data_IF_402027928645
#
_entry.id   IF_402027928645
#
_cell.length_a   1.000
_cell.length_b   1.000
_cell.length_c   1.000
_cell.angle_alpha   90.00
_cell.angle_beta   90.00
_cell.angle_gamma   90.00
#
_symmetry.space_group_name_H-M   'P 1'
#
loop_
_entity.id
_entity.type
_entity.pdbx_description
1 polymer ?
#
# COMPACT_ATOMS: atom_id res chain seq x y z
N UNK A 1 43.30 0.06 22.40
CA UNK A 1 42.32 0.11 20.88
C UNK A 1 41.33 -0.92 20.84
N UNK A 2 40.02 -0.42 21.22
CA UNK A 2 38.50 -1.60 20.98
C UNK A 2 38.34 -2.07 20.15
N UNK A 3 37.91 -3.33 19.67
CA UNK A 3 37.07 -3.67 18.76
C UNK A 3 35.92 -2.87 18.09
N UNK A 4 35.37 -2.60 17.33
CA UNK A 4 34.31 -2.53 17.01
C UNK A 4 33.07 -3.91 17.33
N UNK A 5 32.11 -3.34 17.77
CA UNK A 5 31.03 -3.60 17.99
C UNK A 5 29.95 -4.27 17.24
N UNK A 6 29.05 -5.49 17.65
CA UNK A 6 28.43 -5.72 16.69
C UNK A 6 27.04 -5.04 16.32
N UNK A 7 26.30 -3.93 17.04
CA UNK A 7 25.83 -2.69 17.17
C UNK A 7 25.93 -1.65 15.77
N UNK A 8 27.39 -1.64 16.05
CA UNK A 8 28.19 -0.41 14.86
C UNK A 8 28.58 -0.69 13.83
N UNK A 9 28.32 -2.72 13.43
CA UNK A 9 28.52 -2.83 12.28
C UNK A 9 27.01 -2.74 11.47
N UNK A 10 25.88 -2.48 12.04
CA UNK A 10 24.56 -2.76 11.55
C UNK A 10 24.47 -1.51 10.49
N UNK A 11 24.83 -0.58 10.60
CA UNK A 11 24.38 0.35 9.87
C UNK A 11 26.04 1.02 8.64
N UNK A 12 26.50 -0.36 8.60
CA UNK A 12 27.74 0.13 7.48
C UNK A 12 27.23 -0.70 6.18
N UNK A 13 25.84 -1.69 6.45
CA UNK A 13 25.32 -2.08 5.17
C UNK A 13 26.58 -3.33 4.36
N UNK A 14 27.11 -3.88 5.07
CA UNK A 14 28.24 -5.41 4.75
C UNK A 14 27.26 -6.28 5.12
N UNK A 15 27.50 -7.02 6.23
CA UNK A 15 26.81 -8.60 6.27
C UNK A 15 24.94 -8.13 6.77
N UNK A 16 24.96 -7.47 7.67
CA UNK A 16 23.83 -7.53 7.92
C UNK A 16 22.02 -6.52 6.99
N UNK A 17 22.49 -6.58 5.75
CA UNK A 17 21.38 -6.11 4.53
C UNK A 17 19.95 -7.25 5.14
N UNK A 18 19.25 -6.35 4.93
CA UNK A 18 18.08 -6.82 4.36
C UNK A 18 17.66 -8.05 3.17
N UNK A 19 16.83 -8.91 3.60
CA UNK A 19 17.51 -10.06 2.15
C UNK A 19 15.79 -10.03 1.31
N UNK A 20 16.18 -9.17 0.30
CA UNK A 20 14.61 -8.46 -0.77
C UNK A 20 14.76 -8.99 -1.88
N UNK A 21 15.10 -10.24 -2.32
CA UNK A 21 15.39 -11.04 -3.51
C UNK A 21 13.47 -11.22 -3.73
N UNK A 22 12.82 -11.81 -2.96
CA UNK A 22 11.39 -12.36 -3.58
C UNK A 22 10.48 -11.37 -2.82
N UNK A 23 10.77 -9.63 -2.23
CA UNK A 23 9.84 -8.99 -1.70
C UNK A 23 9.31 -8.78 -3.23
N UNK A 24 7.72 -8.53 -3.34
CA UNK A 24 7.24 -7.73 -4.59
C UNK A 24 6.91 -6.73 -4.42
N UNK A 25 7.12 -6.17 -3.50
CA UNK A 25 7.50 -4.71 -3.50
C UNK A 25 6.93 -3.85 -2.47
N UNK A 26 6.96 -2.71 -2.60
CA UNK A 26 6.40 -1.99 -1.57
C UNK A 26 5.11 -2.04 -1.16
N UNK A 27 4.53 -2.40 0.05
CA UNK A 27 2.96 -1.99 0.64
C UNK A 27 2.54 -0.22 1.17
N UNK A 28 2.04 0.52 -0.01
CA UNK A 28 2.13 1.62 0.29
C UNK A 28 0.89 2.29 -0.42
N UNK A 29 0.20 3.63 0.13
CA UNK A 29 -0.69 3.98 -0.80
C UNK A 29 -0.33 4.87 -1.94
N UNK A 30 -1.22 5.16 -3.01
CA UNK A 30 -1.02 5.93 -4.06
C UNK A 30 -0.51 7.44 -3.58
N UNK A 31 0.29 8.16 -4.56
CA UNK A 31 0.52 9.92 -4.21
C UNK A 31 -1.43 9.84 -4.56
N UNK A 32 -1.50 10.86 -3.61
CA UNK A 32 -2.45 11.57 -3.28
C UNK A 32 -3.15 12.78 -4.45
N UNK A 33 -4.06 12.65 -5.31
CA UNK A 33 -4.39 13.04 -6.41
C UNK A 33 -5.58 13.80 -6.41
N UNK A 34 -5.71 15.23 -7.18
CA UNK A 34 -6.71 15.87 -7.38
C UNK A 34 -7.97 15.16 -7.32
N UNK A 35 -8.28 13.73 -7.87
CA UNK A 35 -9.64 13.00 -8.24
C UNK A 35 -9.92 12.73 -6.85
N UNK A 36 -8.95 11.97 -5.88
CA UNK A 36 -8.99 11.92 -4.33
C UNK A 36 -9.49 12.72 -3.41
N UNK A 37 -8.80 13.79 -3.56
CA UNK A 37 -8.89 15.54 -3.00
C UNK A 37 -10.10 16.04 -2.83
N UNK A 38 -10.96 15.77 -3.88
CA UNK A 38 -12.27 15.98 -4.28
C UNK A 38 -13.52 15.64 -4.60
N UNK A 39 -12.84 14.55 -4.93
CA UNK A 39 -13.60 13.05 -5.30
C UNK A 39 -13.56 11.78 -4.69
N UNK A 40 -13.61 10.80 -5.08
CA UNK A 40 -13.20 9.29 -5.17
C UNK A 40 -12.68 8.81 -6.52
N UNK A 41 -12.09 7.61 -6.48
CA UNK A 41 -11.34 7.00 -7.93
C UNK A 41 -12.05 5.73 -7.29
N UNK A 42 -12.50 4.77 -8.15
CA UNK A 42 -13.06 3.52 -8.33
C UNK A 42 -11.90 2.51 -8.72
N UNK A 43 -11.65 1.94 -8.16
CA UNK A 43 -10.22 0.63 -7.97
C UNK A 43 -10.78 -0.69 -8.13
N UNK A 44 -10.20 -2.04 -8.53
CA UNK A 44 -10.37 -3.25 -8.45
C UNK A 44 -9.27 -3.92 -7.34
N UNK A 45 -9.77 -4.31 -6.90
CA UNK A 45 -8.78 -5.84 -6.34
C UNK A 45 -8.60 -6.83 -7.28
N UNK A 46 -7.25 -6.98 -7.67
CA UNK A 46 -6.95 -8.12 -8.90
C UNK A 46 -6.59 -9.55 -7.84
N UNK A 47 -5.50 -9.64 -7.15
CA UNK A 47 -5.25 -10.62 -6.51
C UNK A 47 -4.90 -10.09 -4.78
N UNK A 48 -4.82 -10.76 -4.11
CA UNK A 48 -4.17 -11.16 -2.43
C UNK A 48 -3.01 -12.11 -2.68
N UNK A 49 -2.14 -11.74 -2.62
CA UNK A 49 -1.01 -12.09 -2.56
C UNK A 49 -0.03 -12.20 -1.33
N UNK A 50 0.87 -13.39 -1.35
CA UNK A 50 2.15 -13.18 0.14
C UNK A 50 3.13 -12.40 -0.68
N UNK A 51 3.56 -11.64 0.33
CA UNK A 51 5.32 -11.42 0.35
C UNK A 51 5.98 -12.13 1.25
N UNK A 52 7.01 -12.12 0.72
CA UNK A 52 8.28 -12.74 1.37
C UNK A 52 8.92 -11.62 2.74
N UNK A 53 8.69 -11.90 4.66
CA UNK A 53 9.05 -10.79 5.11
C UNK A 53 7.92 -9.52 5.26
N UNK A 54 6.80 -10.18 5.03
CA UNK A 54 5.51 -9.51 5.47
C UNK A 54 4.52 -10.45 6.35
N UNK A 55 4.23 -10.06 7.33
CA UNK A 55 3.32 -10.58 8.28
C UNK A 55 2.05 -10.70 7.63
N UNK A 56 1.54 -9.71 6.99
CA UNK A 56 0.21 -9.12 6.44
C UNK A 56 0.27 -9.57 4.85
N UNK A 57 -0.92 -10.35 4.13
CA UNK A 57 -0.99 -10.25 2.69
C UNK A 57 -1.11 -9.03 1.91
N UNK A 58 -0.53 -8.87 1.12
CA UNK A 58 -0.97 -7.70 0.13
C UNK A 58 -1.87 -7.89 -1.17
N UNK A 59 -2.84 -6.76 -0.79
CA UNK A 59 -3.89 -6.61 -2.11
C UNK A 59 -3.45 -5.99 -3.57
N UNK A 60 -3.03 -6.51 -4.35
CA UNK A 60 -3.03 -5.97 -5.67
C UNK A 60 -4.18 -4.96 -6.37
N UNK A 61 -4.46 -3.92 -6.29
CA UNK A 61 -5.27 -3.22 -6.58
C UNK A 61 -4.72 -2.51 -8.11
N UNK A 62 -5.94 -2.14 -9.15
CA UNK A 62 -5.51 -1.70 -10.31
C UNK A 62 -6.72 -0.20 -10.46
N UNK A 63 -6.10 1.15 -10.50
CA UNK A 63 -6.72 1.82 -10.54
C UNK A 63 -6.35 1.99 -11.92
N UNK A 64 -7.43 2.92 -12.10
CA UNK A 64 -7.53 3.94 -13.71
C UNK A 64 -6.68 4.94 -13.37
N UNK A 65 -5.63 5.15 -14.49
CA UNK A 65 -4.88 6.59 -14.91
C UNK A 65 -5.95 8.03 -14.83
N UNK A 66 -5.88 8.81 -14.26
CA UNK A 66 -7.05 9.80 -14.91
C UNK A 66 -6.72 10.86 -16.23
N UNK A 67 -5.46 11.42 -16.17
CA UNK A 67 -5.52 11.81 -17.95
C UNK A 67 -5.17 10.90 -18.77
N UNK A 68 -4.62 9.92 -18.65
CA UNK A 68 -4.19 8.74 -19.90
C UNK A 68 -4.88 7.46 -19.94
N UNK A 69 -4.94 7.04 -20.82
CA UNK A 69 -5.32 5.53 -21.16
C UNK A 69 -4.00 4.96 -20.56
N UNK A 70 -4.15 4.30 -19.27
CA UNK A 70 -3.21 3.23 -18.43
C UNK A 70 -3.96 2.71 -17.48
N UNK A 71 -3.56 1.52 -16.81
CA UNK A 71 -4.08 1.36 -15.70
C UNK A 71 -3.12 1.16 -14.76
N UNK A 72 -3.16 1.49 -13.40
CA UNK A 72 -1.83 1.60 -12.53
C UNK A 72 -2.02 0.74 -11.63
N UNK A 73 -1.00 0.02 -11.02
CA UNK A 73 -1.01 -0.95 -10.44
C UNK A 73 -0.25 -0.96 -9.19
N UNK A 74 -1.19 -0.87 -8.02
CA UNK A 74 -0.42 -0.39 -6.50
C UNK A 74 -0.25 -1.55 -6.04
N UNK A 75 0.49 -1.67 -4.99
CA UNK A 75 0.17 -2.80 -3.68
C UNK A 75 0.00 -2.51 -2.72
N UNK A 76 -1.27 -2.48 -1.71
CA UNK A 76 -1.68 -1.81 -0.32
C UNK A 76 -1.67 -3.12 0.24
N UNK A 77 -1.70 -2.97 1.93
CA UNK A 77 -1.84 -3.78 2.46
C UNK A 77 -3.13 -4.49 2.61
N UNK A 78 -3.48 -5.91 2.46
CA UNK A 78 -4.78 -6.43 2.39
C UNK A 78 -5.40 -6.00 3.64
N UNK A 79 -6.74 -6.23 4.30
CA UNK A 79 -7.42 -6.10 5.01
C UNK A 79 -7.95 -7.12 5.13
N UNK A 80 -8.36 -7.66 6.49
CA UNK A 80 -9.11 -9.16 6.72
C UNK A 80 -10.85 -8.75 5.85
N UNK A 81 -11.27 -9.51 4.97
CA UNK A 81 -12.39 -9.96 4.37
C UNK A 81 -11.81 -9.45 2.90
N UNK A 82 -10.84 -9.14 2.40
CA UNK A 82 -10.82 -8.04 1.09
C UNK A 82 -10.67 -9.67 0.49
N UNK A 83 -11.32 -9.16 -1.01
CA UNK A 83 -11.38 -10.62 -2.02
C UNK A 83 -11.22 -9.73 -3.37
N UNK A 84 -10.87 -10.89 -3.97
CA UNK A 84 -10.89 -10.55 -5.45
C UNK A 84 -11.58 -10.31 -6.38
N UNK A 85 -11.39 -9.44 -7.69
CA UNK A 85 -12.67 -8.53 -8.28
C UNK A 85 -13.43 -7.93 -7.15
N UNK A 86 -12.95 -7.58 -5.75
CA UNK A 86 -13.72 -6.28 -5.13
C UNK A 86 -13.20 -4.92 -5.80
N UNK A 87 -14.71 -4.12 -5.61
CA UNK A 87 -14.84 -2.69 -5.86
C UNK A 87 -13.63 -1.92 -4.74
N UNK A 88 -12.35 -1.16 -5.31
CA UNK A 88 -12.22 -0.51 -4.12
C UNK A 88 -12.30 1.17 -4.31
N UNK A 89 -12.96 1.94 -2.99
CA UNK A 89 -13.29 3.76 -3.53
C UNK A 89 -12.43 4.09 -2.55
N UNK A 90 -11.42 5.05 -3.44
CA UNK A 90 -10.42 5.85 -2.60
C UNK A 90 -10.53 7.53 -2.82
N UNK A 91 -11.12 8.14 -1.62
CA UNK A 91 -10.63 9.47 -1.66
C UNK A 91 -11.53 10.15 -0.79
N UNK A 92 -11.66 11.99 -0.24
CA UNK A 92 -12.62 12.12 0.42
C UNK A 92 -14.03 12.11 0.16
N UNK A 93 -14.57 12.00 -1.32
CA UNK A 93 -15.90 11.15 -0.88
C UNK A 93 -16.40 9.86 -1.28
N UNK A 94 -15.62 9.14 -0.81
CA UNK A 94 -15.78 8.13 -0.88
C UNK A 94 -16.81 7.16 0.27
N UNK A 95 -17.70 6.58 -0.27
CA UNK A 95 -18.66 5.84 0.44
C UNK A 95 -18.14 4.72 1.90
N UNK A 96 -18.29 5.60 2.93
CA UNK A 96 -17.88 4.40 3.74
C UNK A 96 -19.00 3.42 3.44
N UNK A 97 -17.75 1.95 3.20
CA UNK A 97 -18.64 0.75 3.34
C UNK A 97 -18.03 -0.35 4.40
N UNK A 98 -18.97 -0.69 5.10
CA UNK A 98 -18.76 -1.69 6.34
C UNK A 98 -17.74 -2.94 5.69
N UNK A 99 -17.12 -2.98 4.88
CA UNK A 99 -15.74 -3.48 4.07
C UNK A 99 -14.90 -2.84 4.74
N UNK A 100 -14.02 -3.38 5.77
CA UNK A 100 -12.87 -2.89 6.58
C UNK A 100 -11.72 -1.93 5.85
N UNK A 101 -11.78 -1.34 4.40
CA UNK A 101 -10.82 -1.06 3.73
C UNK A 101 -10.70 0.31 3.30
N UNK A 102 -12.56 0.59 3.05
CA UNK A 102 -12.95 2.46 3.04
C UNK A 102 -12.71 2.89 4.23
N UNK A 103 -13.35 1.97 5.55
CA UNK A 103 -12.39 2.91 6.78
C UNK A 103 -10.73 3.59 6.93
N UNK A 104 -10.35 2.57 6.65
CA UNK A 104 -8.36 2.71 6.84
C UNK A 104 -7.90 4.01 5.98
N UNK A 105 -8.38 3.62 4.72
CA UNK A 105 -8.24 4.65 3.82
C UNK A 105 -9.07 5.71 3.82
N UNK A 106 -9.97 6.20 4.19
CA UNK A 106 -11.00 7.59 4.48
C UNK A 106 -9.90 7.97 5.49
N UNK A 107 -10.03 7.48 6.64
CA UNK A 107 -9.40 8.19 7.86
C UNK A 107 -7.42 8.64 7.82
N UNK A 108 -7.15 7.64 7.04
CA UNK A 108 -5.51 8.06 6.78
C UNK A 108 -5.60 9.13 5.87
N UNK A 109 -6.55 9.67 4.73
CA UNK A 109 -6.72 10.57 3.65
C UNK A 109 -7.56 11.97 4.54
N UNK A 110 -8.20 11.49 5.75
CA UNK A 110 -8.98 12.76 6.17
C UNK A 110 -7.35 12.93 7.31
N UNK A 111 -6.45 12.09 7.92
CA UNK A 111 -5.93 13.04 8.88
C UNK A 111 -4.25 13.41 7.95
N UNK A 112 -4.05 13.04 6.81
CA UNK A 112 -3.65 14.37 5.78
C UNK A 112 -3.41 15.23 4.99
N UNK A 113 -5.28 15.65 5.16
CA UNK A 113 -5.39 16.45 4.70
C UNK A 113 -5.93 17.79 5.78
N UNK A 114 -5.55 17.30 6.61
CA UNK A 114 -5.33 18.19 8.23
C UNK A 114 -3.66 18.64 8.03
#
# INVERSE_FOLDING_TARGET
>A
MGRVIRAQRKGVGSVFKAHTYHRKGLARFRSLNFGERNGYLKSVVTDVIYDLGHDTPLARVVFRHPFRYRKQKELFVAVEGMYTRQFVYCGKKATLMVDLFTLLICLVYDKRAL
#
